data_IF_442134379100
#
_entry.id   IF_442134379100
#
_cell.length_a   1.000
_cell.length_b   1.000
_cell.length_c   1.000
_cell.angle_alpha   90.00
_cell.angle_beta   90.00
_cell.angle_gamma   90.00
#
_symmetry.space_group_name_H-M   'P 1'
#
loop_
_entity.id
_entity.type
_entity.pdbx_description
1 polymer ?
#
# COMPACT_ATOMS: atom_id res chain seq x y z
N UNK A 1 -1.30 -17.07 -6.55
CA UNK A 1 -0.92 -15.57 -6.29
C UNK A 1 -0.03 -15.56 -7.07
N UNK A 2 0.61 -14.39 -7.76
CA UNK A 2 1.89 -13.70 -8.78
C UNK A 2 2.24 -13.12 -8.03
N UNK A 3 3.63 -12.96 -7.39
CA UNK A 3 4.58 -12.33 -7.19
C UNK A 3 5.48 -11.20 -8.02
N UNK A 4 5.41 -10.00 -8.53
CA UNK A 4 6.27 -9.20 -9.43
C UNK A 4 7.26 -8.30 -8.60
N UNK A 5 8.22 -8.61 -8.69
CA UNK A 5 9.62 -8.03 -8.62
C UNK A 5 9.88 -7.51 -9.68
N UNK A 6 10.38 -6.16 -9.67
CA UNK A 6 10.75 -5.27 -10.86
C UNK A 6 11.97 -4.98 -10.25
N UNK A 7 13.40 -5.15 -11.01
CA UNK A 7 14.35 -4.78 -11.17
C UNK A 7 14.50 -3.01 -11.70
N UNK A 8 14.71 -2.73 -10.36
CA UNK A 8 14.97 -1.12 -10.74
C UNK A 8 16.11 -0.14 -9.89
N UNK A 9 17.52 -0.06 -10.56
CA UNK A 9 18.44 0.40 -9.88
C UNK A 9 18.39 1.48 -8.89
N UNK A 10 17.73 1.83 -8.67
CA UNK A 10 17.64 2.96 -7.65
C UNK A 10 17.76 1.98 -6.06
N UNK A 11 18.55 2.15 -5.08
CA UNK A 11 19.35 1.75 -3.95
C UNK A 11 18.00 0.93 -2.75
N UNK A 12 16.87 1.15 -3.20
CA UNK A 12 15.87 0.14 -1.93
C UNK A 12 15.70 -1.11 -2.35
N UNK A 13 16.32 -1.67 -3.11
CA UNK A 13 16.20 -3.17 -3.70
C UNK A 13 16.29 -4.23 -2.19
N UNK A 14 17.24 -3.65 -1.52
CA UNK A 14 17.37 -4.62 -0.08
C UNK A 14 16.39 -4.48 0.64
N UNK A 15 15.77 -3.07 0.97
CA UNK A 15 14.34 -3.09 1.38
C UNK A 15 13.26 -3.98 0.97
N UNK A 16 12.87 -3.79 -0.47
CA UNK A 16 11.63 -4.15 -1.27
C UNK A 16 12.42 -5.80 -0.93
N UNK A 17 13.65 -6.34 -0.52
CA UNK A 17 14.26 -7.88 -0.91
C UNK A 17 13.45 -8.64 0.54
N UNK A 18 14.00 -7.42 1.62
CA UNK A 18 13.00 -7.70 3.08
C UNK A 18 11.65 -7.93 3.15
N UNK A 19 10.96 -6.78 2.29
CA UNK A 19 9.46 -7.07 2.26
C UNK A 19 9.36 -8.49 1.95
N UNK A 20 9.59 -8.80 0.88
CA UNK A 20 9.50 -9.82 -0.04
C UNK A 20 9.75 -11.05 0.96
N UNK A 21 10.99 -11.29 1.58
CA UNK A 21 11.42 -12.56 3.05
C UNK A 21 10.60 -12.49 3.54
N UNK A 22 9.63 -11.27 4.54
CA UNK A 22 8.86 -10.92 5.29
C UNK A 22 6.98 -11.47 4.86
N UNK A 23 6.80 -11.53 3.26
CA UNK A 23 6.07 -11.69 2.81
C UNK A 23 5.54 -13.61 2.41
N UNK A 24 6.73 -13.47 2.04
CA UNK A 24 7.66 -15.68 1.85
C UNK A 24 7.04 -16.06 3.40
N UNK A 25 7.47 -15.24 4.55
CA UNK A 25 7.43 -16.07 5.53
C UNK A 25 6.42 -16.14 6.22
N UNK A 26 5.23 -14.67 5.88
CA UNK A 26 3.76 -14.63 6.86
C UNK A 26 3.14 -15.55 5.88
N UNK A 27 3.40 -15.64 4.40
CA UNK A 27 2.72 -16.27 3.99
C UNK A 27 2.32 -18.13 3.59
N UNK A 28 4.00 -18.36 4.38
CA UNK A 28 4.27 -19.84 5.23
C UNK A 28 3.63 -20.52 6.38
N UNK A 29 2.83 -19.24 6.75
CA UNK A 29 1.98 -19.22 8.29
C UNK A 29 0.54 -20.06 7.76
N UNK A 30 0.05 -20.96 8.81
CA UNK A 30 -0.98 -21.74 8.28
C UNK A 30 -2.07 -20.23 8.71
N UNK A 31 -2.91 -20.71 7.83
CA UNK A 31 -4.44 -19.52 8.24
C UNK A 31 -4.07 -18.13 7.78
N UNK A 32 -3.22 -18.19 6.95
CA UNK A 32 -2.78 -16.73 6.13
C UNK A 32 -3.53 -16.62 5.10
N UNK A 33 -3.21 -17.83 4.44
CA UNK A 33 -3.58 -17.60 3.36
C UNK A 33 -5.56 -17.44 2.87
N UNK A 34 -5.90 -17.98 4.01
CA UNK A 34 -7.53 -18.02 4.28
C UNK A 34 -7.70 -16.48 4.86
N UNK A 35 -6.94 -15.87 5.51
CA UNK A 35 -7.29 -14.50 5.91
C UNK A 35 -6.99 -13.29 4.73
N UNK A 36 -5.95 -13.68 3.84
CA UNK A 36 -6.08 -12.94 2.45
C UNK A 36 -7.06 -13.10 1.61
N UNK A 37 -7.43 -14.98 1.48
CA UNK A 37 -9.05 -14.72 1.18
C UNK A 37 -10.61 -14.18 1.66
N UNK A 38 -10.26 -13.96 2.89
CA UNK A 38 -11.30 -13.16 3.48
C UNK A 38 -11.02 -11.71 2.82
N UNK A 39 -10.19 -10.84 2.07
CA UNK A 39 -10.02 -9.65 1.94
C UNK A 39 -11.35 -9.11 1.01
N UNK A 40 -12.29 -8.42 0.75
CA UNK A 40 -13.85 -8.65 0.21
C UNK A 40 -13.48 -7.73 -1.57
N UNK A 41 -12.78 -8.65 -2.03
CA UNK A 41 -12.41 -8.13 -3.55
C UNK A 41 -13.50 -9.15 -4.37
N UNK A 42 -14.78 -7.94 -5.38
CA UNK A 42 -14.89 -9.29 -6.19
C UNK A 42 -14.46 -10.71 -7.03
N UNK A 43 -14.05 -11.69 -6.27
CA UNK A 43 -13.32 -12.53 -7.01
C UNK A 43 -14.64 -13.38 -8.05
N UNK A 44 -14.35 -12.64 -9.55
CA UNK A 44 -14.53 -13.76 -10.56
C UNK A 44 -13.80 -15.30 -10.83
N UNK A 45 -14.10 -16.04 -10.85
CA UNK A 45 -13.22 -16.87 -10.47
C UNK A 45 -11.78 -17.40 -11.51
N UNK A 46 -11.06 -15.91 -11.95
CA UNK A 46 -9.93 -16.27 -12.63
C UNK A 46 -8.99 -14.91 -12.43
N UNK A 47 -9.92 -13.94 -11.18
CA UNK A 47 -8.86 -12.85 -10.84
C UNK A 47 -7.86 -13.15 -9.47
N UNK A 48 -6.87 -13.07 -10.05
CA UNK A 48 -5.24 -13.47 -9.19
C UNK A 48 -5.30 -12.01 -9.04
N UNK A 49 -5.02 -12.03 -7.37
CA UNK A 49 -4.33 -11.06 -6.75
C UNK A 49 -2.89 -11.25 -6.88
N UNK A 50 -2.24 -10.15 -7.90
CA UNK A 50 -1.53 -9.58 -7.63
C UNK A 50 -0.78 -8.88 -6.58
N UNK A 51 0.39 -9.43 -5.97
CA UNK A 51 1.00 -8.30 -4.68
C UNK A 51 2.18 -8.07 -5.07
N UNK A 52 2.19 -7.17 -4.93
CA UNK A 52 3.71 -6.07 -4.95
C UNK A 52 3.83 -5.58 -4.06
N UNK A 53 5.63 -6.07 -3.52
CA UNK A 53 6.16 -5.59 -2.75
C UNK A 53 6.77 -4.04 -2.81
N UNK A 54 6.55 -3.14 -1.84
CA UNK A 54 6.59 -1.94 -2.32
C UNK A 54 7.29 -1.55 -0.55
N UNK A 55 7.96 0.00 -0.86
CA UNK A 55 8.19 0.38 0.76
C UNK A 55 7.47 2.01 0.56
N UNK A 56 7.53 2.36 1.59
CA UNK A 56 6.88 3.71 1.79
C UNK A 56 7.11 4.57 0.76
N UNK A 57 8.37 5.06 0.47
CA UNK A 57 9.13 5.46 -0.40
C UNK A 57 9.11 5.63 -1.96
N UNK A 58 8.28 4.24 -2.27
CA UNK A 58 8.21 4.08 -4.07
C UNK A 58 6.71 4.95 -4.33
N UNK A 59 7.26 5.59 -5.18
CA UNK A 59 6.18 6.29 -6.28
C UNK A 59 5.02 5.73 -6.58
N UNK A 60 3.86 6.07 -6.30
CA UNK A 60 2.62 5.44 -6.88
C UNK A 60 2.60 4.92 -8.22
N UNK A 61 3.26 5.91 -9.00
CA UNK A 61 3.44 5.68 -10.85
C UNK A 61 3.90 4.34 -10.75
N UNK A 62 5.10 4.25 -10.21
CA UNK A 62 6.18 3.44 -10.42
C UNK A 62 5.86 1.62 -9.65
N UNK A 63 4.56 1.28 -8.88
CA UNK A 63 4.18 0.61 -8.34
C UNK A 63 2.87 0.28 -8.84
N UNK A 64 2.22 1.30 -9.43
CA UNK A 64 1.39 1.16 -10.64
C UNK A 64 1.64 0.07 -12.06
N UNK A 65 3.11 0.69 -12.21
CA UNK A 65 3.51 0.07 -13.39
C UNK A 65 3.99 -1.40 -13.31
N UNK A 66 3.81 -2.04 -11.97
CA UNK A 66 4.51 -2.80 -11.28
C UNK A 66 3.31 -4.46 -11.27
N UNK A 67 2.56 -3.54 -11.00
CA UNK A 67 1.16 -4.35 -10.94
C UNK A 67 0.39 -5.18 -12.02
N UNK A 68 0.84 -4.38 -12.85
CA UNK A 68 0.67 -4.96 -14.67
C UNK A 68 -0.87 -4.53 -15.16
N UNK A 69 -0.65 -4.59 -16.25
CA UNK A 69 -1.81 -3.59 -16.93
C UNK A 69 -3.61 -4.33 -16.71
N UNK A 70 -3.17 -5.78 -16.80
CA UNK A 70 -4.27 -6.59 -16.75
C UNK A 70 -5.10 -7.07 -15.29
N UNK A 71 -4.11 -6.49 -14.48
CA UNK A 71 -4.64 -7.00 -13.21
C UNK A 71 -5.94 -5.81 -12.92
N UNK A 72 -7.07 -6.18 -12.03
CA UNK A 72 -8.11 -5.26 -11.57
C UNK A 72 -8.23 -4.97 -10.41
N UNK A 73 -7.47 -6.04 -9.43
CA UNK A 73 -7.34 -6.12 -8.22
C UNK A 73 -5.84 -6.08 -8.01
N UNK A 74 -4.91 -5.10 -7.15
CA UNK A 74 -3.41 -6.03 -6.35
C UNK A 74 -3.91 -5.67 -4.81
N UNK A 75 -2.81 -6.58 -4.19
CA UNK A 75 -2.16 -6.07 -2.74
C UNK A 75 -1.23 -5.45 -2.61
N UNK A 76 -0.90 -4.29 -1.92
CA UNK A 76 0.70 -3.54 -1.61
C UNK A 76 0.71 -4.01 -0.43
N UNK A 77 1.91 -4.99 -0.21
CA UNK A 77 2.88 -5.65 0.97
C UNK A 77 3.68 -4.15 0.92
N UNK A 78 3.74 -4.29 2.03
CA UNK A 78 4.93 -3.22 2.91
C UNK A 78 4.99 -3.77 4.42
N UNK A 79 6.22 -3.41 4.78
CA UNK A 79 6.65 -3.59 6.29
C UNK A 79 6.22 -2.41 6.95
N UNK A 80 5.01 -2.60 8.14
CA UNK A 80 4.46 -1.69 9.13
C UNK A 80 5.54 -1.86 10.67
N UNK A 81 4.58 -1.13 11.43
CA UNK A 81 5.22 -0.88 12.79
C UNK A 81 6.27 -2.18 13.39
N UNK A 82 7.02 -2.28 13.85
CA UNK A 82 8.32 -3.81 14.73
C UNK A 82 8.61 -4.80 13.67
N UNK A 83 8.24 -4.50 12.17
CA UNK A 83 8.63 -4.90 11.17
C UNK A 83 7.23 -6.41 10.63
N UNK A 84 6.25 -5.73 11.54
CA UNK A 84 4.95 -6.27 11.07
C UNK A 84 4.77 -6.68 9.14
N UNK A 85 4.72 -8.16 8.79
CA UNK A 85 3.36 -7.73 7.18
C UNK A 85 2.38 -7.31 7.10
N UNK A 86 2.07 -5.79 6.49
CA UNK A 86 1.03 -4.92 5.63
C UNK A 86 0.14 -5.41 4.82
N UNK A 87 -0.23 -6.10 3.96
CA UNK A 87 -1.20 -6.44 3.17
C UNK A 87 -2.45 -5.61 3.08
N UNK A 88 -2.33 -4.24 1.84
CA UNK A 88 -2.91 -3.63 1.84
C UNK A 88 -4.18 -3.42 0.63
N UNK A 89 -5.46 -3.81 0.50
CA UNK A 89 -6.24 -3.88 -1.00
C UNK A 89 -5.71 -2.75 -1.85
N UNK A 90 -5.64 -2.79 -3.20
CA UNK A 90 -5.89 -1.90 -3.85
C UNK A 90 -6.53 -2.25 -5.12
N UNK A 91 -7.44 -1.22 -5.45
CA UNK A 91 -8.14 -1.57 -6.75
C UNK A 91 -7.27 -1.06 -7.57
N UNK A 92 -7.24 -1.26 -9.33
CA UNK A 92 -6.25 -0.89 -10.24
C UNK A 92 -7.91 0.09 -11.05
N UNK A 93 -7.35 0.58 -11.85
CA UNK A 93 -8.05 0.98 -13.17
C UNK A 93 -9.41 0.60 -13.38
N UNK A 94 -9.22 -1.04 -13.40
CA UNK A 94 -10.15 -1.23 -13.64
C UNK A 94 -10.90 -1.95 -12.98
N UNK A 95 -11.00 -1.95 -11.56
CA UNK A 95 -11.89 -2.46 -10.31
C UNK A 95 -13.04 -1.42 -10.42
N UNK A 96 -14.29 -2.02 -10.23
CA UNK A 96 -15.14 -1.54 -10.29
C UNK A 96 -15.43 -0.65 -8.80
N UNK A 97 -15.98 0.83 -9.18
CA UNK A 97 -15.83 1.59 -7.33
C UNK A 97 -14.50 1.94 -7.75
N UNK A 98 -13.17 1.62 -8.05
CA UNK A 98 -12.20 2.65 -7.72
C UNK A 98 -12.35 3.94 -8.41
N UNK A 99 -11.75 4.74 -7.78
CA UNK A 99 -11.14 6.02 -8.03
C UNK A 99 -10.05 6.59 -8.17
N UNK A 100 -9.52 7.57 -8.76
CA UNK A 100 -8.10 7.77 -9.37
C UNK A 100 -7.27 8.22 -7.96
N UNK A 101 -6.34 8.26 -7.46
CA UNK A 101 -5.42 8.49 -6.56
C UNK A 101 -5.37 10.02 -6.88
N UNK A 102 -5.54 10.81 -7.30
CA UNK A 102 -5.91 12.17 -7.57
C UNK A 102 -6.91 13.23 -6.80
N UNK A 103 -8.20 11.70 -6.76
CA UNK A 103 -9.44 12.03 -5.92
C UNK A 103 -8.96 12.26 -4.35
N UNK A 104 -8.04 11.59 -4.02
CA UNK A 104 -7.61 11.59 -2.50
C UNK A 104 -6.96 13.23 -2.15
N UNK A 105 -6.43 13.43 -3.01
CA UNK A 105 -5.48 14.53 -2.86
C UNK A 105 -4.29 14.45 -3.05
N UNK A 106 -3.74 13.04 -3.69
CA UNK A 106 -2.58 12.83 -3.96
C UNK A 106 -1.88 13.21 -5.21
N UNK A 107 -0.76 13.88 -5.31
CA UNK A 107 -0.23 14.49 -6.27
C UNK A 107 0.67 13.53 -7.09
N UNK A 108 1.00 13.84 -8.30
CA UNK A 108 2.09 13.09 -9.14
C UNK A 108 3.13 12.73 -8.62
N UNK A 109 3.92 13.07 -7.93
CA UNK A 109 4.96 12.46 -6.89
C UNK A 109 4.63 11.84 -5.29
N UNK A 110 3.21 11.32 -5.47
CA UNK A 110 2.86 10.55 -4.07
C UNK A 110 3.26 9.37 -3.80
N UNK A 111 3.95 9.24 -2.63
CA UNK A 111 4.30 7.77 -2.85
C UNK A 111 3.46 7.00 -1.72
N UNK A 112 3.82 5.55 -1.72
CA UNK A 112 2.86 4.27 -0.89
C UNK A 112 2.65 5.22 0.69
N UNK A 113 3.05 5.58 1.08
CA UNK A 113 3.31 6.23 2.27
C UNK A 113 1.84 7.44 2.55
N UNK A 114 2.19 7.93 1.31
CA UNK A 114 0.91 8.93 1.40
C UNK A 114 -0.48 8.45 1.38
N UNK A 115 -0.59 7.30 -0.05
CA UNK A 115 -1.60 6.26 0.02
C UNK A 115 -1.81 6.12 1.68
N UNK A 116 -1.30 5.22 2.08
CA UNK A 116 -1.46 4.54 3.58
C UNK A 116 -2.30 5.35 4.70
N UNK A 117 -1.64 6.71 3.92
CA UNK A 117 -1.80 7.88 5.72
C UNK A 117 -3.05 8.33 5.11
N UNK A 118 -3.57 8.57 4.02
CA UNK A 118 -4.87 8.69 3.38
C UNK A 118 -6.12 7.74 3.50
N UNK A 119 -5.07 6.50 3.23
CA UNK A 119 -6.34 5.38 3.94
C UNK A 119 -6.85 5.24 5.59
N UNK A 120 -5.66 5.21 6.06
CA UNK A 120 -5.89 5.26 7.30
C UNK A 120 -6.65 6.38 8.04
N UNK A 121 -6.63 7.32 7.54
CA UNK A 121 -7.37 8.94 7.99
C UNK A 121 -8.56 9.56 6.95
N UNK A 122 -8.79 8.68 6.23
CA UNK A 122 -9.91 9.03 5.23
C UNK A 122 -9.35 9.87 4.15
N UNK A 123 -10.34 10.31 3.43
CA UNK A 123 -9.59 11.35 2.35
C UNK A 123 -10.60 12.52 2.85
N UNK A 124 -10.36 13.26 3.78
CA UNK A 124 -11.45 14.07 5.17
C UNK A 124 -12.64 14.49 4.48
N UNK A 125 -13.48 14.58 5.33
CA UNK A 125 -14.58 15.00 5.28
C UNK A 125 -14.57 15.92 6.57
N UNK A 126 -14.02 17.04 6.23
CA UNK A 126 -13.74 18.25 7.21
C UNK A 126 -12.47 18.77 7.57
N UNK A 127 -11.91 20.38 7.48
CA UNK A 127 -10.70 20.47 7.44
C UNK A 127 -9.78 20.75 8.54
N UNK A 128 -8.83 20.37 8.49
CA UNK A 128 -7.48 20.50 9.62
C UNK A 128 -6.94 21.84 9.93
N UNK A 129 -7.82 22.80 11.15
CA UNK A 129 -7.48 23.69 11.34
C UNK A 129 -5.83 23.39 12.05
N UNK A 130 -4.74 23.66 11.84
CA UNK A 130 -2.72 23.79 12.46
C UNK A 130 -3.04 24.66 14.09
N UNK A 131 -3.80 23.66 15.12
CA UNK A 131 -3.17 24.60 15.97
C UNK A 131 -1.85 23.86 16.76
N UNK A 132 -1.08 24.60 16.24
CA UNK A 132 0.55 24.99 16.80
C UNK A 132 0.45 24.36 18.43
N UNK A 133 0.90 23.22 18.92
CA UNK A 133 1.89 22.85 20.23
C UNK A 133 2.82 24.03 20.57
N UNK A 134 2.45 25.15 21.48
CA UNK A 134 3.34 25.80 22.01
C UNK A 134 2.99 25.90 23.60
N UNK A 135 3.67 24.90 24.05
CA UNK A 135 4.21 25.21 25.37
C UNK A 135 3.84 25.77 26.41
N UNK A 136 3.39 25.69 27.76
CA UNK A 136 3.16 26.47 28.85
C UNK A 136 5.02 26.90 29.05
N UNK A 137 5.46 28.36 29.33
CA UNK A 137 6.57 28.44 29.85
C UNK A 137 5.88 29.47 31.04
N UNK A 138 6.38 29.22 32.16
CA UNK A 138 5.93 30.47 33.14
C UNK A 138 7.14 30.68 33.53
N UNK A 139 7.09 32.13 34.26
CA UNK A 139 7.55 32.71 35.33
C UNK A 139 9.13 33.47 34.51
N UNK A 140 8.82 34.67 34.37
CA UNK A 140 9.43 35.47 35.68
C UNK A 140 8.20 36.90 35.33
#
# INVERSE_FOLDING_TARGET
>A
MHFAAAETGDGRDEERETVQRLLEGTLALPGVLERIAAIPVPRREQQRLTVVCAVLTDRLSSVVLRIGHDAVWAGLASQGAESELRLQPVGTAQAPGAFPVSRLGLGRDATVGDLLLVQTNGPDDTPVTPVTPVTPVGLD
#
